data_IF_077392283413
#
_entry.id   IF_077392283413
#
_cell.length_a   1.000
_cell.length_b   1.000
_cell.length_c   1.000
_cell.angle_alpha   90.00
_cell.angle_beta   90.00
_cell.angle_gamma   90.00
#
_symmetry.space_group_name_H-M   'P 1'
#
loop_
_entity.id
_entity.type
_entity.pdbx_description
1 polymer ?
#
# COMPACT_ATOMS: atom_id res chain seq x y z
N UNK A 1 -18.88 26.13 0.02
CA UNK A 1 -17.39 26.46 -0.40
C UNK A 1 -16.87 25.49 -0.83
N UNK A 2 -16.32 25.37 -2.35
CA UNK A 2 -15.81 24.44 -2.65
C UNK A 2 -14.52 24.58 -2.98
N UNK A 3 -13.69 23.46 -2.06
CA UNK A 3 -11.72 23.32 -1.98
C UNK A 3 -12.03 22.56 -3.00
N UNK A 4 -11.41 22.44 -4.00
CA UNK A 4 -10.66 21.52 -4.70
C UNK A 4 -8.99 21.95 -4.51
N UNK A 5 -8.79 20.75 -4.10
CA UNK A 5 -7.22 20.04 -4.02
C UNK A 5 -6.31 20.59 -4.83
N UNK A 6 -5.65 21.26 -5.10
CA UNK A 6 -4.61 21.43 -6.24
C UNK A 6 -3.60 20.12 -5.74
N UNK A 7 -3.33 19.51 -7.03
CA UNK A 7 -1.79 18.54 -6.60
C UNK A 7 -0.58 19.03 -7.75
N UNK A 8 0.43 19.40 -6.54
CA UNK A 8 1.53 20.14 -7.20
C UNK A 8 2.31 19.10 -8.04
N UNK A 9 2.76 19.24 -9.20
CA UNK A 9 3.26 18.45 -9.73
C UNK A 9 4.67 18.56 -9.47
N UNK A 10 5.74 17.63 -9.33
CA UNK A 10 6.80 17.33 -8.85
C UNK A 10 8.13 17.74 -9.96
N UNK A 11 7.97 18.79 -10.43
CA UNK A 11 9.33 19.34 -11.13
C UNK A 11 11.02 18.69 -10.57
N UNK A 12 11.09 17.28 -10.53
CA UNK A 12 12.34 17.19 -10.86
C UNK A 12 13.11 17.91 -11.38
N UNK A 13 14.35 18.70 -10.99
CA UNK A 13 14.93 19.81 -11.54
C UNK A 13 16.61 19.15 -11.97
N UNK A 14 16.95 18.69 -12.80
CA UNK A 14 18.25 17.69 -13.68
C UNK A 14 19.10 19.29 -13.37
N UNK A 15 20.08 18.68 -12.25
CA UNK A 15 21.24 19.71 -11.53
C UNK A 15 22.40 19.21 -12.29
N UNK A 16 22.96 19.03 -13.31
CA UNK A 16 24.20 18.70 -14.27
C UNK A 16 24.54 19.36 -15.11
N UNK A 17 25.15 20.71 -14.74
CA UNK A 17 26.12 21.42 -15.79
C UNK A 17 27.27 20.41 -16.20
N UNK A 18 26.87 20.85 -17.62
CA UNK A 18 28.27 20.37 -18.38
C UNK A 18 29.11 21.02 -18.61
N UNK A 19 30.43 20.37 -18.32
CA UNK A 19 31.98 20.78 -18.58
C UNK A 19 32.10 19.50 -19.50
N UNK A 20 31.98 20.52 -21.36
CA UNK A 20 32.98 19.52 -21.79
C UNK A 20 34.09 20.00 -21.56
N UNK A 21 35.34 18.97 -21.79
CA UNK A 21 36.55 19.27 -21.32
C UNK A 21 37.33 18.80 -22.08
N UNK A 22 37.69 19.19 -23.25
CA UNK A 22 38.73 17.48 -24.61
C UNK A 22 39.91 17.75 -24.11
N UNK A 23 40.44 16.92 -23.92
CA UNK A 23 42.01 16.21 -23.08
C UNK A 23 42.40 14.54 -24.12
N UNK A 24 43.06 14.91 -25.09
CA UNK A 24 42.84 13.61 -25.69
C UNK A 24 44.65 13.29 -24.79
N UNK A 25 44.32 11.76 -24.12
CA UNK A 25 45.17 11.38 -23.69
C UNK A 25 44.86 9.76 -24.20
N UNK A 26 45.19 8.63 -24.83
CA UNK A 26 44.80 7.08 -24.10
C UNK A 26 44.49 6.62 -23.94
N UNK A 27 43.42 5.90 -24.39
CA UNK A 27 43.22 4.42 -23.68
C UNK A 27 42.95 4.14 -22.18
N UNK A 28 41.62 4.25 -21.88
CA UNK A 28 40.31 3.84 -20.83
C UNK A 28 38.99 3.56 -22.01
N UNK A 29 39.04 1.83 -21.99
CA UNK A 29 37.85 1.52 -21.97
C UNK A 29 36.94 1.84 -21.35
N UNK A 30 36.27 3.03 -21.58
CA UNK A 30 34.71 3.25 -20.89
C UNK A 30 33.91 1.82 -20.89
N UNK A 31 34.37 1.42 -19.68
CA UNK A 31 32.67 0.38 -19.40
C UNK A 31 31.77 1.39 -18.61
N UNK A 32 30.77 1.97 -19.79
CA UNK A 32 29.56 1.87 -20.13
C UNK A 32 28.81 0.88 -19.08
N UNK A 33 28.36 1.10 -18.01
CA UNK A 33 27.83 0.66 -16.91
C UNK A 33 26.54 1.14 -17.30
N UNK A 34 25.57 0.00 -18.00
CA UNK A 34 24.56 0.14 -18.54
C UNK A 34 23.58 -0.08 -16.89
N UNK A 35 23.21 1.32 -16.51
CA UNK A 35 21.89 0.54 -15.42
C UNK A 35 21.15 0.30 -15.95
N UNK A 36 20.74 -0.83 -16.11
CA UNK A 36 19.27 -1.71 -16.67
C UNK A 36 18.40 -0.72 -15.86
N UNK A 37 18.16 -0.41 -16.20
CA UNK A 37 15.97 -0.04 -16.07
C UNK A 37 15.59 -0.85 -15.90
N UNK A 38 15.47 -1.69 -14.43
CA UNK A 38 14.57 -2.91 -13.74
C UNK A 38 13.05 -2.16 -14.19
N UNK A 39 12.70 -2.69 -15.46
CA UNK A 39 10.77 -2.01 -15.43
C UNK A 39 10.36 -2.92 -13.99
N UNK A 40 10.12 -2.03 -13.32
CA UNK A 40 9.16 -2.38 -12.14
C UNK A 40 7.61 -2.09 -11.89
N UNK A 41 7.39 -3.46 -12.03
CA UNK A 41 5.68 -3.52 -12.21
C UNK A 41 4.98 -2.75 -10.67
N UNK A 42 4.22 -1.50 -11.61
CA UNK A 42 3.90 -0.92 -10.16
C UNK A 42 2.01 -1.87 -10.36
N UNK A 43 1.73 -1.95 -8.97
CA UNK A 43 0.08 -2.03 -8.79
C UNK A 43 -1.06 -0.69 -8.50
N UNK A 44 -2.33 -1.18 -8.34
CA UNK A 44 -3.42 -0.60 -7.58
C UNK A 44 -4.50 -1.39 -6.70
N UNK A 45 -4.48 -0.79 -5.89
CA UNK A 45 -5.77 -1.64 -5.15
C UNK A 45 -7.38 -0.92 -5.54
N UNK A 46 -7.60 -2.26 -5.69
CA UNK A 46 -9.47 -2.11 -6.70
C UNK A 46 -10.17 -2.78 -5.44
N UNK A 47 -11.49 -1.79 -5.21
CA UNK A 47 -12.04 -2.66 -4.25
C UNK A 47 -13.60 -3.72 -5.16
N UNK A 48 -13.26 -4.72 -4.72
CA UNK A 48 -14.43 -5.43 -5.39
C UNK A 48 -15.70 -5.76 -5.10
N UNK A 49 -15.97 -5.71 -3.69
CA UNK A 49 -16.97 -5.48 -2.57
C UNK A 49 -16.61 -5.06 -1.13
N UNK A 50 -18.11 -4.45 -0.51
CA UNK A 50 -17.93 -4.03 0.91
C UNK A 50 -19.09 -4.84 1.94
N UNK A 51 -19.17 -4.98 2.92
CA UNK A 51 -20.01 -5.18 3.56
C UNK A 51 -19.97 -4.96 5.21
N UNK A 52 -20.88 -4.04 6.15
CA UNK A 52 -20.81 -4.23 7.24
C UNK A 52 -20.65 -2.65 7.79
N UNK A 53 -20.00 -1.97 8.93
CA UNK A 53 -20.45 -1.26 10.04
C UNK A 53 -19.77 -0.18 9.73
N UNK A 54 -18.63 0.28 8.57
CA UNK A 54 -17.94 1.51 8.56
C UNK A 54 -16.93 1.25 9.75
N UNK A 55 -15.86 0.27 10.00
CA UNK A 55 -15.32 0.55 11.31
C UNK A 55 -13.65 0.81 10.09
N UNK A 56 -13.34 0.58 9.32
CA UNK A 56 -12.23 1.20 8.58
C UNK A 56 -12.47 2.62 8.30
N UNK A 57 -11.53 3.12 8.50
CA UNK A 57 -11.27 4.74 8.19
C UNK A 57 -10.44 4.76 6.96
N UNK A 58 -9.39 3.73 6.65
CA UNK A 58 -8.98 3.63 5.43
C UNK A 58 -8.25 2.96 4.93
N UNK A 59 -8.11 2.37 4.37
CA UNK A 59 -7.13 0.93 3.39
C UNK A 59 -6.40 1.58 2.02
N UNK A 60 -5.40 1.50 2.02
CA UNK A 60 -4.34 2.15 0.60
C UNK A 60 -3.42 0.93 0.37
N UNK A 61 -2.86 1.23 -0.75
CA UNK A 61 -2.00 0.33 -1.16
C UNK A 61 -0.69 1.42 -1.27
N UNK A 62 0.05 1.00 0.49
CA UNK A 62 1.36 2.11 1.06
C UNK A 62 2.46 2.01 -0.33
N UNK A 63 2.96 0.79 -0.53
CA UNK A 63 3.97 0.41 -1.57
C UNK A 63 3.51 -0.18 -2.81
N UNK A 64 3.00 0.32 -3.61
CA UNK A 64 2.32 -0.17 -4.75
C UNK A 64 3.15 -1.05 -5.97
N UNK A 65 4.79 -1.32 -5.29
CA UNK A 65 5.76 -2.08 -6.12
C UNK A 65 5.79 -3.50 -5.40
N UNK A 66 5.76 -3.66 -3.86
CA UNK A 66 5.72 -4.47 -3.31
C UNK A 66 4.74 -5.16 -2.48
N UNK A 67 3.01 -4.31 -2.95
CA UNK A 67 1.97 -4.68 -2.62
C UNK A 67 1.74 -4.76 -1.35
N UNK A 68 2.22 -3.58 -0.56
CA UNK A 68 2.14 -3.17 1.22
C UNK A 68 0.87 -2.39 1.43
N UNK A 69 0.23 -2.70 2.35
CA UNK A 69 -1.09 -2.28 2.52
C UNK A 69 -0.82 -0.70 3.86
N UNK A 70 -1.59 0.30 3.84
CA UNK A 70 -1.63 1.14 5.21
C UNK A 70 -3.42 0.41 5.77
N UNK A 71 -3.51 0.09 6.67
CA UNK A 71 -4.84 -0.31 7.66
C UNK A 71 -4.95 1.04 7.96
N UNK A 72 -5.99 1.48 8.13
CA UNK A 72 -6.39 2.39 9.71
C UNK A 72 -8.01 1.89 9.99
N UNK A 73 -8.04 1.73 11.14
CA UNK A 73 -9.22 1.19 11.81
C UNK A 73 -9.20 1.61 13.35
N UNK A 74 -10.32 1.27 14.23
CA UNK A 74 -10.21 1.82 15.25
C UNK A 74 -9.24 1.18 16.16
N UNK A 75 -8.65 2.49 17.20
CA UNK A 75 -7.12 2.07 17.80
C UNK A 75 -7.24 0.69 19.01
N UNK A 76 -6.40 0.05 18.26
CA UNK A 76 -6.57 -1.70 19.12
C UNK A 76 -7.24 -2.45 18.70
N UNK A 77 -7.99 -2.38 17.29
CA UNK A 77 -8.67 -3.12 16.71
C UNK A 77 -7.72 -4.34 16.21
N UNK A 78 -8.17 -5.07 16.03
CA UNK A 78 -7.65 -6.52 15.09
C UNK A 78 -8.41 -6.76 13.42
N UNK A 79 -7.69 -7.14 12.81
CA UNK A 79 -7.56 -7.04 11.25
C UNK A 79 -6.92 -8.36 10.79
N UNK A 80 -7.99 -8.86 10.38
CA UNK A 80 -7.89 -10.17 9.93
C UNK A 80 -7.71 -9.78 7.73
N UNK A 81 -6.18 -10.25 7.16
CA UNK A 81 -6.61 -10.20 6.03
C UNK A 81 -6.38 -12.00 5.40
N UNK A 82 -7.53 -12.26 4.67
CA UNK A 82 -7.23 -13.87 4.21
C UNK A 82 -7.23 -13.33 2.87
N UNK A 83 -5.78 -14.19 2.37
CA UNK A 83 -5.19 -13.92 1.29
C UNK A 83 -5.33 -15.33 0.43
N UNK A 84 -6.17 -14.75 -0.86
CA UNK A 84 -6.21 -16.13 -1.91
C UNK A 84 -5.72 -16.25 -2.91
N UNK A 85 -4.83 -16.93 -2.92
CA UNK A 85 -3.69 -17.62 -3.87
C UNK A 85 -4.10 -18.50 -5.18
N UNK A 86 -4.49 -18.27 -6.24
CA UNK A 86 -4.63 -18.36 -7.22
C UNK A 86 -4.00 -20.28 -7.52
N UNK A 87 -2.75 -20.21 -7.27
CA UNK A 87 -2.19 -21.61 -7.66
C UNK A 87 -1.54 -22.42 -6.72
N UNK A 88 -1.93 -21.55 -4.91
CA UNK A 88 -1.11 -21.98 -4.05
C UNK A 88 -2.12 -22.32 -2.78
N UNK A 89 -2.30 -22.44 -1.72
CA UNK A 89 -2.61 -22.59 -0.43
C UNK A 89 -2.93 -20.83 -0.16
N UNK A 90 -4.03 -21.02 0.33
CA UNK A 90 -4.39 -19.13 0.99
C UNK A 90 -4.02 -19.12 2.62
N UNK A 91 -3.57 -18.46 2.90
CA UNK A 91 -3.42 -18.07 4.07
C UNK A 91 -4.20 -16.42 4.65
N UNK A 92 -3.81 -16.76 5.84
CA UNK A 92 -4.55 -15.56 7.13
C UNK A 92 -3.05 -14.92 7.72
N UNK A 93 -3.17 -13.65 7.78
CA UNK A 93 -2.38 -12.85 8.41
C UNK A 93 -3.00 -11.88 9.30
N UNK A 94 -2.98 -11.93 10.75
CA UNK A 94 -3.63 -11.29 11.85
C UNK A 94 -2.55 -10.23 12.34
N UNK A 95 -3.10 -8.89 12.00
CA UNK A 95 -2.96 -7.68 12.64
C UNK A 95 -3.59 -7.07 14.18
N UNK A 96 -2.58 -6.35 15.10
CA UNK A 96 -3.58 -5.54 15.72
C UNK A 96 -2.88 -4.06 15.37
N UNK A 97 -4.16 -3.05 15.74
CA UNK A 97 -3.78 -1.85 15.45
C UNK A 97 -2.97 -1.27 15.89
N UNK A 98 -2.48 -0.04 15.86
CA UNK A 98 -1.19 0.65 16.78
C UNK A 98 -2.20 1.08 17.81
N UNK A 99 -1.79 1.32 19.27
CA UNK A 99 -3.10 1.59 20.11
C UNK A 99 -3.36 3.73 20.37
N UNK A 100 -2.80 4.15 19.80
CA UNK A 100 -2.38 5.32 19.34
C UNK A 100 -3.06 6.09 18.29
N UNK A 101 -2.62 5.26 16.76
CA UNK A 101 -3.03 5.72 15.79
C UNK A 101 -4.22 4.79 14.32
N UNK A 102 -4.28 3.70 15.14
CA UNK A 102 -5.43 2.54 14.57
C UNK A 102 -4.61 2.35 13.21
N UNK A 103 -3.09 2.43 13.36
CA UNK A 103 -2.64 2.38 12.35
C UNK A 103 -2.16 0.72 11.85
N UNK A 104 -2.29 -0.02 10.84
CA UNK A 104 -1.41 -1.09 10.34
C UNK A 104 -0.66 -0.86 9.02
N UNK A 105 0.60 -0.95 9.01
CA UNK A 105 1.46 -1.43 7.88
C UNK A 105 1.53 -3.20 7.87
N UNK A 106 1.45 -3.51 6.38
CA UNK A 106 1.08 -4.86 6.62
C UNK A 106 2.49 -5.05 6.30
N UNK A 107 2.96 -6.53 5.79
CA UNK A 107 3.81 -7.19 5.54
C UNK A 107 3.32 -7.13 3.67
N UNK A 108 4.34 -7.50 2.81
CA UNK A 108 4.27 -7.99 1.67
C UNK A 108 3.24 -8.82 1.62
N UNK A 109 2.40 -8.33 0.37
CA UNK A 109 0.89 -9.61 0.06
C UNK A 109 1.48 -9.81 -1.13
N UNK A 110 1.31 -11.24 -0.96
CA UNK A 110 1.56 -12.54 -2.08
C UNK A 110 1.06 -12.80 -2.73
N UNK A 111 -0.07 -12.06 -2.59
CA UNK A 111 -1.79 -12.90 -3.46
C UNK A 111 -2.64 -11.17 -4.19
N UNK A 112 -2.98 -11.46 -5.16
CA UNK A 112 -3.78 -10.04 -6.00
C UNK A 112 -5.13 -10.52 -5.79
N UNK A 113 -5.46 -10.87 -4.24
CA UNK A 113 -6.85 -10.94 -4.03
C UNK A 113 -7.36 -10.94 -2.35
N UNK A 114 -7.87 -10.46 -1.78
CA UNK A 114 -7.89 -10.74 -0.54
C UNK A 114 -9.11 -10.48 0.07
N UNK A 115 -9.61 -10.29 1.32
CA UNK A 115 -10.48 -9.83 2.16
C UNK A 115 -9.84 -8.95 3.46
N UNK A 116 -10.38 -8.52 3.94
CA UNK A 116 -9.86 -7.59 4.93
C UNK A 116 -11.02 -7.28 5.98
N UNK A 117 -10.78 -8.01 7.26
CA UNK A 117 -11.49 -8.26 8.09
C UNK A 117 -11.63 -7.72 9.40
N UNK A 118 -12.67 -6.99 10.37
CA UNK A 118 -12.07 -6.51 11.51
C UNK A 118 -13.59 -6.46 12.13
N UNK A 119 -13.75 -6.06 13.74
CA UNK A 119 -14.62 -6.39 14.32
C UNK A 119 -14.33 -5.31 15.55
N UNK A 120 -15.21 -4.65 16.04
CA UNK A 120 -15.30 -3.44 17.26
C UNK A 120 -16.96 -3.46 17.94
N UNK A 121 -16.12 -3.36 19.55
CA UNK A 121 -17.34 -3.27 20.52
C UNK A 121 -17.38 -2.55 20.99
N UNK A 122 -18.68 -1.80 20.11
CA UNK A 122 -18.97 -0.81 20.85
C UNK A 122 -19.84 -0.48 21.84
N UNK A 123 -19.40 0.04 22.82
CA UNK A 123 -19.57 0.34 23.80
C UNK A 123 -20.68 1.29 24.79
N UNK A 124 -21.89 1.47 25.12
CA UNK A 124 -22.68 2.31 25.23
C UNK A 124 -23.36 1.95 26.55
N UNK A 125 -22.65 3.22 27.72
CA UNK A 125 -23.11 2.81 29.21
C UNK A 125 -22.95 1.12 29.59
N UNK A 126 -23.75 0.31 29.50
CA UNK A 126 -24.06 -1.04 30.33
C UNK A 126 -24.43 -1.93 29.20
N UNK A 127 -24.18 -1.17 28.37
CA UNK A 127 -24.29 -2.65 26.56
C UNK A 127 -23.49 -2.08 25.60
N UNK A 128 -22.99 -3.53 25.42
CA UNK A 128 -22.02 -3.73 24.14
C UNK A 128 -22.36 -4.18 22.64
N UNK A 129 -22.16 -3.52 22.03
CA UNK A 129 -22.51 -4.60 20.75
C UNK A 129 -21.56 -4.42 19.72
N UNK A 130 -21.14 -5.85 19.20
CA UNK A 130 -20.13 -6.27 18.30
C UNK A 130 -20.48 -5.70 16.91
N UNK A 131 -19.71 -4.69 16.39
CA UNK A 131 -19.34 -4.15 15.28
C UNK A 131 -18.61 -5.35 14.24
N UNK A 132 -19.22 -5.45 12.95
CA UNK A 132 -18.02 -6.24 12.13
C UNK A 132 -18.06 -5.21 10.58
N UNK A 133 -17.19 -5.55 9.89
CA UNK A 133 -16.98 -5.21 8.62
C UNK A 133 -16.09 -6.18 7.76
N UNK A 134 -16.26 -6.30 6.50
CA UNK A 134 -15.25 -7.06 6.15
C UNK A 134 -15.16 -6.54 4.53
N UNK A 135 -14.22 -5.96 3.73
CA UNK A 135 -13.56 -5.82 2.49
C UNK A 135 -13.39 -6.39 1.73
N UNK A 136 -13.31 -6.81 0.44
CA UNK A 136 -13.07 -7.77 -0.48
C UNK A 136 -12.43 -6.93 -1.43
N UNK A 137 -11.19 -7.07 -1.65
CA UNK A 137 -9.57 -6.34 -2.65
C UNK A 137 -9.34 -7.28 -4.02
N UNK A 138 -8.84 -6.68 -4.65
CA UNK A 138 -7.80 -7.26 -5.66
C UNK A 138 -6.70 -6.04 -5.67
N UNK A 139 -5.43 -6.51 -5.92
CA UNK A 139 -4.04 -5.89 -6.29
C UNK A 139 -4.31 -6.18 -7.72
N UNK A 140 -4.22 -5.07 -8.56
CA UNK A 140 -4.06 -5.27 -10.13
C UNK A 140 -2.49 -4.78 -10.69
N UNK A 141 -2.49 -5.29 -11.42
CA UNK A 141 -0.62 -4.25 -12.51
C UNK A 141 -1.78 -2.90 -13.18
N UNK A 142 -0.73 -2.23 -13.22
CA UNK A 142 -1.33 -0.65 -13.92
C UNK A 142 -1.24 -0.60 -15.18
#
# INVERSE_FOLDING_TARGET
MNKKFFITALVLVSVGMTNVMANTSDNEQIEVSSVNEVATTEYYLEIGSQSGSGLFEEIELLDPTRKVLRIKTKRGGRVELFCYVDNGESYRLWYTADSWTGEIITEEIKANRFTISTSYNESAGSSSTTKYETRYYYIREK
#
